data_IF_363244581044
#
_entry.id   IF_363244581044
#
_cell.length_a   1.000
_cell.length_b   1.000
_cell.length_c   1.000
_cell.angle_alpha   90.00
_cell.angle_beta   90.00
_cell.angle_gamma   90.00
#
_symmetry.space_group_name_H-M   'P 1'
#
loop_
_entity.id
_entity.type
_entity.pdbx_description
1 polymer ?
#
# COMPACT_ATOMS: atom_id res chain seq x y z
N UNK A 1 21.77 -10.64 -18.03
CA UNK A 1 20.17 -11.24 -17.27
C UNK A 1 20.96 -12.00 -16.38
N UNK A 2 21.43 -11.61 -14.83
CA UNK A 2 21.23 -12.87 -13.55
C UNK A 2 20.29 -13.45 -13.56
N UNK A 3 20.30 -14.95 -14.41
CA UNK A 3 18.90 -15.30 -13.17
C UNK A 3 19.55 -16.02 -11.92
N UNK A 4 19.84 -15.27 -11.39
CA UNK A 4 20.12 -16.05 -10.08
C UNK A 4 19.12 -15.87 -8.95
N UNK A 5 18.65 -16.46 -8.12
CA UNK A 5 18.20 -16.73 -6.80
C UNK A 5 18.64 -15.32 -5.48
N UNK A 6 17.60 -14.47 -5.66
CA UNK A 6 18.00 -13.84 -4.89
C UNK A 6 17.91 -14.21 -3.39
N UNK A 7 19.07 -13.62 -2.65
CA UNK A 7 19.21 -13.74 -1.34
C UNK A 7 18.62 -12.94 -0.47
N UNK A 8 17.65 -13.38 0.43
CA UNK A 8 17.00 -12.20 1.20
C UNK A 8 17.58 -10.84 1.65
N UNK A 9 19.18 -11.74 2.63
CA UNK A 9 19.96 -11.00 3.27
C UNK A 9 21.09 -10.20 2.33
N UNK A 10 21.27 -10.32 0.74
CA UNK A 10 21.50 -10.16 0.09
C UNK A 10 20.90 -8.58 -0.49
N UNK A 11 19.55 -9.05 -0.76
CA UNK A 11 18.69 -7.96 -1.07
C UNK A 11 18.43 -7.00 -0.16
N UNK A 12 18.10 -6.62 1.19
CA UNK A 12 18.34 -6.37 2.44
C UNK A 12 19.67 -5.05 2.58
N UNK A 13 20.62 -5.29 2.34
CA UNK A 13 22.09 -5.24 2.40
C UNK A 13 22.46 -3.93 1.50
N UNK A 14 21.78 -4.54 -0.08
CA UNK A 14 21.48 -3.40 -0.80
C UNK A 14 20.35 -2.36 -0.90
N UNK A 15 19.49 -2.43 -0.33
CA UNK A 15 19.22 -1.61 -0.04
C UNK A 15 19.26 -0.25 0.53
N UNK A 16 18.81 1.05 -0.03
CA UNK A 16 18.88 2.14 0.81
C UNK A 16 17.97 2.62 2.30
N UNK A 17 18.58 2.25 3.34
CA UNK A 17 17.86 2.56 4.59
C UNK A 17 17.44 3.47 4.80
N UNK A 18 16.19 3.84 5.48
CA UNK A 18 15.91 4.93 6.93
C UNK A 18 15.22 4.06 8.32
N UNK A 19 16.12 4.48 9.32
CA UNK A 19 16.05 3.63 10.54
C UNK A 19 15.55 1.92 10.35
N UNK A 20 14.34 1.48 10.95
CA UNK A 20 14.41 -0.21 10.39
C UNK A 20 13.50 -0.40 8.92
N UNK A 21 13.19 0.64 7.87
CA UNK A 21 12.46 0.90 6.67
C UNK A 21 13.79 0.58 5.61
N UNK A 22 13.28 -0.25 4.75
CA UNK A 22 14.12 -0.71 4.02
C UNK A 22 13.11 -0.13 2.48
N UNK A 23 14.05 0.40 1.15
CA UNK A 23 13.21 0.84 0.46
C UNK A 23 13.65 0.63 -0.84
N UNK A 24 12.68 -0.45 -2.16
CA UNK A 24 13.29 -0.50 -3.37
C UNK A 24 11.87 0.10 -4.19
N UNK A 25 12.80 1.19 -4.61
CA UNK A 25 12.23 2.19 -5.61
C UNK A 25 12.68 2.37 -7.13
N UNK A 26 12.17 2.87 -7.74
CA UNK A 26 12.77 2.79 -9.24
C UNK A 26 13.91 4.00 -9.09
N UNK A 27 14.72 3.85 -9.92
CA UNK A 27 16.00 4.73 -10.77
C UNK A 27 14.59 6.03 -11.35
N UNK A 28 15.48 7.35 -11.10
CA UNK A 28 14.33 8.50 -11.69
C UNK A 28 14.90 8.84 -13.17
N UNK A 29 15.71 8.32 -13.43
CA UNK A 29 15.84 8.33 -14.78
C UNK A 29 15.89 7.17 -16.17
N UNK A 30 15.45 5.89 -15.75
CA UNK A 30 14.91 5.27 -16.19
C UNK A 30 13.27 4.52 -16.18
N UNK A 31 12.40 4.64 -16.87
CA UNK A 31 11.48 3.73 -17.08
C UNK A 31 11.44 1.98 -17.09
N UNK A 32 11.85 1.88 -17.23
CA UNK A 32 12.70 0.30 -17.07
C UNK A 32 11.41 -0.86 -17.21
N UNK A 33 10.61 -1.25 -17.80
CA UNK A 33 9.82 -2.35 -17.65
C UNK A 33 10.38 -3.28 -16.78
N UNK A 34 9.85 -3.79 -15.55
CA UNK A 34 10.16 -4.68 -14.60
C UNK A 34 9.15 -5.99 -14.69
N UNK A 35 10.33 -6.85 -15.44
CA UNK A 35 9.57 -8.45 -15.80
C UNK A 35 8.91 -8.78 -14.39
N UNK A 36 7.66 -9.59 -14.78
CA UNK A 36 7.04 -9.76 -13.71
C UNK A 36 7.45 -10.98 -13.14
N UNK A 37 8.88 -11.87 -13.27
CA UNK A 37 9.85 -12.97 -12.68
C UNK A 37 10.59 -12.14 -11.93
N UNK A 38 10.36 -10.96 -12.03
CA UNK A 38 11.55 -10.40 -11.22
C UNK A 38 10.47 -9.78 -10.18
N UNK A 39 9.87 -9.66 -10.26
CA UNK A 39 8.70 -8.58 -9.17
C UNK A 39 8.84 -10.01 -7.78
N UNK A 40 8.39 -11.03 -8.80
CA UNK A 40 8.12 -12.38 -8.14
C UNK A 40 9.24 -12.81 -7.19
N UNK A 41 10.46 -12.54 -7.73
CA UNK A 41 11.78 -13.22 -6.78
C UNK A 41 12.03 -12.04 -5.83
N UNK A 42 11.72 -10.62 -6.04
CA UNK A 42 11.90 -9.91 -4.93
C UNK A 42 11.05 -10.09 -3.75
N UNK A 43 9.57 -10.00 -4.12
CA UNK A 43 8.52 -10.64 -2.86
C UNK A 43 8.99 -11.59 -2.62
N UNK A 44 9.53 -13.08 -2.99
CA UNK A 44 9.44 -13.85 -2.60
C UNK A 44 11.06 -13.68 -1.15
N UNK A 45 12.03 -13.40 -1.81
CA UNK A 45 12.99 -12.76 -1.29
C UNK A 45 12.83 -12.07 0.27
N UNK A 46 11.93 -11.05 -0.05
CA UNK A 46 11.56 -10.25 0.77
C UNK A 46 10.49 -10.53 2.46
N UNK A 47 9.66 -11.93 1.69
CA UNK A 47 8.83 -12.63 2.23
C UNK A 47 9.48 -13.77 3.28
N UNK A 48 10.30 -14.42 2.76
CA UNK A 48 11.48 -15.15 3.62
C UNK A 48 12.39 -14.51 4.69
N UNK A 49 12.50 -13.31 4.68
CA UNK A 49 13.36 -12.74 5.37
C UNK A 49 12.41 -12.41 6.51
N UNK A 50 10.95 -12.47 6.52
CA UNK A 50 9.63 -11.88 7.52
C UNK A 50 9.81 -10.49 7.86
N UNK A 51 8.98 -9.84 8.92
CA UNK A 51 8.36 -9.05 8.94
C UNK A 51 7.26 -7.99 7.87
N UNK A 52 7.20 -6.52 7.27
CA UNK A 52 6.23 -6.30 7.09
C UNK A 52 6.64 -5.62 5.60
N UNK A 53 5.72 -6.16 4.32
CA UNK A 53 5.95 -5.86 3.07
C UNK A 53 5.01 -4.78 2.45
N UNK A 54 5.83 -3.79 2.42
CA UNK A 54 4.30 -2.72 1.76
C UNK A 54 4.58 -2.46 0.37
N UNK A 55 3.93 -2.46 -0.36
CA UNK A 55 4.07 -2.21 -1.96
C UNK A 55 2.98 -1.09 -2.19
N UNK A 56 3.52 -0.60 -3.19
CA UNK A 56 2.72 0.96 -3.71
C UNK A 56 2.35 0.79 -4.98
N UNK A 57 1.20 0.10 -5.09
CA UNK A 57 1.07 0.24 -6.35
C UNK A 57 0.13 1.12 -7.26
N UNK A 58 0.82 1.39 -9.22
CA UNK A 58 0.60 1.85 -10.03
C UNK A 58 -1.25 1.91 -10.17
N UNK A 59 -1.36 3.05 -10.28
CA UNK A 59 -3.17 3.09 -11.09
C UNK A 59 -3.58 1.74 -11.87
N UNK A 60 -2.49 1.63 -13.13
CA UNK A 60 -2.68 0.42 -13.97
C UNK A 60 -2.49 -0.72 -13.63
N UNK A 61 -3.54 -1.70 -14.22
CA UNK A 61 -3.13 -3.34 -13.70
C UNK A 61 -2.67 -3.77 -14.35
N UNK A 62 -1.19 -3.89 -14.48
CA UNK A 62 -0.67 -4.39 -15.86
C UNK A 62 -0.22 -6.07 -15.33
N UNK A 63 0.51 -6.79 -15.82
CA UNK A 63 1.13 -8.06 -15.12
C UNK A 63 1.82 -7.96 -14.52
N UNK A 64 2.94 -7.21 -14.06
CA UNK A 64 3.77 -7.05 -12.89
C UNK A 64 2.78 -6.68 -11.65
N UNK A 65 1.13 -6.28 -11.72
CA UNK A 65 0.51 -5.59 -10.47
C UNK A 65 -0.10 -6.66 -10.26
N UNK A 66 -0.10 -7.98 -11.49
CA UNK A 66 -1.18 -9.19 -11.45
C UNK A 66 -0.35 -10.20 -10.43
N UNK A 67 1.00 -10.26 -10.66
CA UNK A 67 2.54 -10.55 -9.84
C UNK A 67 2.23 -10.68 -8.61
N UNK A 68 1.86 -9.11 -8.04
CA UNK A 68 2.01 -8.64 -7.09
C UNK A 68 0.58 -9.03 -6.15
N UNK A 69 -0.44 -8.49 -6.86
CA UNK A 69 -2.12 -8.85 -6.09
C UNK A 69 -2.05 -10.31 -5.72
N UNK A 70 -1.29 -11.16 -6.36
CA UNK A 70 -1.44 -12.79 -6.33
C UNK A 70 -0.38 -13.04 -4.87
N UNK A 71 0.14 -12.43 -4.59
CA UNK A 71 1.08 -12.58 -3.42
C UNK A 71 0.61 -11.55 -2.14
N UNK A 72 -0.26 -10.78 -2.59
CA UNK A 72 -0.90 -10.21 -1.27
C UNK A 72 -2.01 -10.50 -0.17
N UNK A 73 -1.37 -10.35 1.29
CA UNK A 73 -2.04 -11.02 2.08
C UNK A 73 -3.61 -10.08 2.75
N UNK A 74 -3.09 -8.73 2.07
CA UNK A 74 -4.06 -7.51 2.22
C UNK A 74 -3.52 -6.86 1.71
N UNK A 75 -5.29 -5.59 1.03
CA UNK A 75 -4.92 -4.91 0.06
C UNK A 75 -5.56 -3.58 0.56
N UNK A 76 -4.94 -2.35 0.74
CA UNK A 76 -5.67 -1.28 0.76
C UNK A 76 -5.83 -0.51 -0.17
N UNK A 77 -7.13 -0.13 -0.64
CA UNK A 77 -7.50 0.90 -1.69
C UNK A 77 -7.79 2.40 -0.99
N UNK A 78 -7.30 3.46 -1.06
CA UNK A 78 -7.11 4.85 -0.79
C UNK A 78 -8.04 5.15 -1.69
N UNK A 79 -9.28 5.80 -1.20
CA UNK A 79 -10.49 6.32 -2.12
C UNK A 79 -10.61 7.95 -1.70
N UNK A 80 -10.35 8.96 -2.46
CA UNK A 80 -10.74 10.35 -2.16
C UNK A 80 -12.32 9.86 -2.11
N UNK A 81 -13.50 10.66 -1.05
CA UNK A 81 -14.79 10.87 -0.78
C UNK A 81 -15.23 11.70 -1.79
N UNK A 82 -15.05 11.97 -2.90
CA UNK A 82 -15.42 12.72 -4.40
C UNK A 82 -16.18 11.52 -5.32
N UNK A 83 -17.75 11.72 -5.75
CA UNK A 83 -18.39 10.75 -6.54
C UNK A 83 -17.48 10.14 -7.75
N UNK A 84 -16.84 10.67 -8.29
CA UNK A 84 -15.95 10.12 -9.41
C UNK A 84 -15.23 9.77 -8.71
N UNK A 85 -14.34 9.25 -7.77
CA UNK A 85 -13.32 8.94 -7.53
C UNK A 85 -13.86 7.56 -6.84
N UNK A 86 -15.15 8.00 -6.07
CA UNK A 86 -15.51 6.60 -5.66
C UNK A 86 -16.04 5.68 -6.84
N UNK A 87 -17.09 6.37 -8.04
CA UNK A 87 -17.41 5.39 -9.27
C UNK A 87 -16.05 4.94 -9.96
N UNK A 88 -14.89 5.18 -10.04
CA UNK A 88 -13.85 4.64 -10.39
C UNK A 88 -13.21 3.25 -9.73
N UNK A 89 -12.92 3.94 -8.36
CA UNK A 89 -12.74 2.92 -7.06
C UNK A 89 -13.31 1.69 -7.51
N UNK A 90 -14.61 1.42 -7.56
CA UNK A 90 -15.36 0.91 -7.91
C UNK A 90 -15.06 -0.14 -8.82
N UNK A 91 -14.55 0.11 -9.81
CA UNK A 91 -13.82 -0.79 -11.30
C UNK A 91 -12.54 -1.27 -10.74
N UNK A 92 -11.80 -0.69 -9.74
CA UNK A 92 -10.47 -0.95 -9.65
C UNK A 92 -11.00 -2.03 -8.48
N UNK A 93 -11.75 -1.87 -7.19
CA UNK A 93 -11.99 -2.90 -6.44
C UNK A 93 -12.58 -4.17 -6.63
N UNK A 94 -13.43 -3.76 -7.98
CA UNK A 94 -14.18 -5.54 -8.56
C UNK A 94 -12.87 -6.15 -9.23
N UNK A 95 -11.66 -5.46 -10.16
CA UNK A 95 -10.34 -6.05 -10.51
C UNK A 95 -9.64 -6.73 -9.32
N UNK A 96 -9.08 -5.94 -8.50
CA UNK A 96 -8.36 -6.00 -7.34
C UNK A 96 -9.02 -7.39 -6.72
N UNK A 97 -10.28 -7.48 -6.26
CA UNK A 97 -11.32 -8.34 -4.80
C UNK A 97 -11.22 -9.50 -6.14
N UNK A 98 -11.14 -9.36 -6.85
CA UNK A 98 -10.93 -10.83 -7.97
C UNK A 98 -9.26 -11.89 -7.63
N UNK A 99 -8.47 -11.19 -7.24
CA UNK A 99 -6.64 -11.53 -7.20
C UNK A 99 -6.66 -11.27 -5.31
N UNK A 100 -7.31 -10.76 -4.84
CA UNK A 100 -7.02 -10.47 -3.42
C UNK A 100 -8.09 -10.92 -2.39
N UNK A 101 -7.77 -11.43 -1.67
CA UNK A 101 -8.85 -12.47 -0.70
C UNK A 101 -9.24 -10.69 0.42
N UNK A 102 -8.61 -10.14 0.85
CA UNK A 102 -8.77 -9.17 2.15
C UNK A 102 -8.31 -7.72 1.31
N UNK A 103 -9.87 -7.26 0.76
CA UNK A 103 -9.69 -6.25 0.32
C UNK A 103 -9.96 -4.87 1.26
N UNK A 104 -9.36 -3.77 1.47
CA UNK A 104 -10.60 -3.07 2.18
C UNK A 104 -10.23 -1.62 1.83
N UNK A 105 -11.12 -0.71 2.35
CA UNK A 105 -10.94 0.54 1.61
C UNK A 105 -10.59 1.64 2.88
N UNK A 106 -9.71 2.55 2.49
CA UNK A 106 -9.08 3.74 3.50
C UNK A 106 -9.98 4.91 2.65
N UNK A 107 -10.85 5.57 3.42
CA UNK A 107 -11.46 7.21 2.82
C UNK A 107 -10.95 8.24 3.27
N UNK A 108 -10.33 9.36 2.27
CA UNK A 108 -9.59 10.56 2.66
C UNK A 108 -10.55 11.64 2.18
N UNK A 109 -10.74 12.33 2.94
CA UNK A 109 -11.61 13.74 2.87
C UNK A 109 -10.19 14.66 1.61
N UNK A 110 -11.16 15.95 1.67
CA UNK A 110 -12.60 16.24 1.72
C UNK A 110 -13.74 15.92 1.36
N UNK A 111 -14.90 15.22 1.93
CA UNK A 111 -15.97 14.91 1.48
C UNK A 111 -16.68 15.72 0.67
N UNK A 112 -17.88 14.79 -0.56
CA UNK A 112 -18.41 15.39 -1.27
C UNK A 112 -19.56 15.35 0.06
N UNK A 113 -20.89 16.38 -0.81
CA UNK A 113 -21.95 16.65 -0.18
C UNK A 113 -22.69 14.96 -0.21
N UNK A 114 -23.47 14.82 1.03
CA UNK A 114 -23.46 13.20 0.87
C UNK A 114 -22.89 12.07 1.25
N UNK A 115 -21.78 12.28 1.44
CA UNK A 115 -20.45 11.05 1.58
C UNK A 115 -19.84 11.38 2.88
N UNK A 116 -20.20 9.93 3.91
CA UNK A 116 -19.02 9.66 4.48
C UNK A 116 -18.18 8.77 4.29
N UNK A 117 -17.22 8.06 5.10
CA UNK A 117 -16.44 7.29 4.91
C UNK A 117 -17.15 5.84 4.98
N UNK A 118 -18.22 5.68 5.49
CA UNK A 118 -19.12 4.38 5.67
C UNK A 118 -19.98 4.31 4.76
N UNK A 119 -20.12 5.43 4.03
CA UNK A 119 -20.79 5.83 2.79
C UNK A 119 -20.13 5.25 1.54
N UNK A 120 -19.26 5.30 1.71
CA UNK A 120 -18.33 5.25 0.55
C UNK A 120 -17.71 3.90 0.53
N UNK A 121 -17.45 3.38 2.20
CA UNK A 121 -17.46 1.66 2.03
C UNK A 121 -18.56 0.70 1.76
N UNK A 122 -20.24 0.99 1.63
CA UNK A 122 -20.78 1.00 1.30
C UNK A 122 -20.82 0.73 -0.17
N UNK A 123 -21.06 1.58 -0.85
CA UNK A 123 -20.84 1.69 -1.94
C UNK A 123 -19.93 0.83 -2.80
N UNK A 124 -18.67 0.85 -2.12
CA UNK A 124 -17.45 -0.05 -2.87
C UNK A 124 -18.04 -1.68 -2.48
N UNK A 125 -19.05 -1.89 -1.32
CA UNK A 125 -19.35 -3.30 -1.30
C UNK A 125 -17.70 -3.94 -0.17
N UNK A 126 -16.72 -2.92 0.37
CA UNK A 126 -15.54 -3.06 0.87
C UNK A 126 -15.52 -3.00 2.38
N UNK A 127 -14.64 -3.53 3.39
CA UNK A 127 -15.00 -3.38 4.56
C UNK A 127 -13.94 -1.90 4.80
N UNK A 128 -14.24 -1.03 6.09
CA UNK A 128 -13.70 0.07 6.09
C UNK A 128 -12.60 -0.04 6.80
N UNK A 129 -11.64 0.25 6.25
CA UNK A 129 -10.01 0.31 7.21
C UNK A 129 -10.04 1.86 8.08
N UNK A 130 -10.58 2.77 7.79
CA UNK A 130 -11.01 3.89 8.62
C UNK A 130 -10.70 5.29 7.57
N UNK A 131 -10.37 6.08 8.15
CA UNK A 131 -10.42 7.37 7.47
C UNK A 131 -9.20 7.89 7.51
N UNK A 132 -8.30 8.31 6.35
CA UNK A 132 -7.10 8.82 6.37
C UNK A 132 -6.68 10.04 6.97
N UNK A 133 -6.35 10.43 7.73
CA UNK A 133 -6.55 11.98 8.06
C UNK A 133 -5.73 12.84 7.30
N UNK A 134 -5.94 13.89 7.54
CA UNK A 134 -4.90 15.32 7.09
C UNK A 134 -4.05 15.52 7.62
N UNK A 135 -2.71 15.50 7.34
CA UNK A 135 -1.53 15.68 8.12
C UNK A 135 -0.91 16.94 7.70
N UNK A 136 -1.03 17.75 8.64
CA UNK A 136 -0.22 18.70 8.51
C UNK A 136 0.89 19.25 8.08
N UNK A 137 1.02 19.88 7.34
CA UNK A 137 2.83 19.86 6.74
C UNK A 137 2.98 18.75 5.39
N UNK A 138 2.38 17.97 4.93
CA UNK A 138 2.55 17.12 4.10
C UNK A 138 2.64 18.13 2.52
N UNK A 139 1.63 18.94 2.23
CA UNK A 139 1.27 20.04 1.19
C UNK A 139 2.92 20.95 1.01
N UNK A 140 3.33 21.12 2.26
CA UNK A 140 4.85 22.02 2.11
C UNK A 140 5.73 21.31 1.56
N UNK A 141 6.44 22.25 0.80
CA UNK A 141 7.75 22.00 0.02
C UNK A 141 8.78 21.21 0.62
N UNK A 142 9.07 20.06 0.27
CA UNK A 142 10.02 19.41 0.71
C UNK A 142 11.17 19.97 1.22
N UNK A 143 11.59 20.70 2.39
CA UNK A 143 13.19 21.16 2.81
C UNK A 143 13.76 21.11 3.29
N UNK A 144 13.54 20.02 4.25
CA UNK A 144 13.51 19.37 5.72
C UNK A 144 13.88 17.52 6.04
N UNK A 145 13.44 17.25 5.12
CA UNK A 145 14.06 15.67 4.93
C UNK A 145 13.50 14.31 5.90
N UNK A 146 11.92 15.03 7.03
CA UNK A 146 11.10 13.95 7.61
C UNK A 146 10.07 13.51 6.95
N UNK A 147 9.79 12.43 6.64
CA UNK A 147 8.81 11.37 5.93
C UNK A 147 7.41 11.58 6.76
N UNK A 148 6.42 11.79 6.38
CA UNK A 148 4.92 11.67 6.77
C UNK A 148 5.16 10.96 7.51
N UNK A 149 4.42 11.23 8.87
CA UNK A 149 4.34 10.25 9.90
C UNK A 149 5.43 9.94 10.99
N UNK A 150 6.71 10.43 10.68
CA UNK A 150 7.82 10.33 11.18
C UNK A 150 7.90 10.65 12.86
N UNK A 151 7.10 11.51 13.19
CA UNK A 151 6.84 11.89 14.48
C UNK A 151 6.30 11.43 15.45
N UNK A 152 6.04 9.95 14.99
CA UNK A 152 4.79 9.19 15.63
C UNK A 152 3.63 9.19 16.70
N UNK A 153 3.19 10.46 16.82
CA UNK A 153 2.30 11.66 17.05
C UNK A 153 1.36 12.49 16.22
N UNK A 154 1.52 12.39 15.09
CA UNK A 154 0.83 13.08 13.98
C UNK A 154 -0.65 11.92 13.95
N UNK A 155 -1.73 12.62 13.10
CA UNK A 155 -2.80 12.14 13.10
C UNK A 155 -2.97 11.21 12.10
N UNK A 156 -1.60 10.85 10.83
CA UNK A 156 -1.06 9.94 10.04
C UNK A 156 -0.95 9.00 10.49
N UNK A 157 0.41 8.99 11.84
CA UNK A 157 0.71 8.18 12.62
C UNK A 157 0.17 7.68 13.70
N UNK A 158 -1.12 7.65 14.11
CA UNK A 158 -1.97 7.15 14.88
C UNK A 158 -3.15 6.40 14.01
N UNK A 159 -4.01 6.68 12.52
CA UNK A 159 -4.21 6.27 11.74
C UNK A 159 -3.40 5.01 11.45
N UNK A 160 -2.28 5.04 11.16
CA UNK A 160 -1.03 3.86 10.86
C UNK A 160 -0.68 2.89 11.84
N UNK A 161 -0.87 3.62 13.11
CA UNK A 161 -0.53 2.35 14.44
C UNK A 161 -1.82 1.51 14.67
N UNK A 162 -3.23 2.51 14.60
CA UNK A 162 -4.51 1.39 15.07
C UNK A 162 -4.67 0.81 13.42
N UNK A 163 -4.48 0.72 12.77
CA UNK A 163 -4.85 -0.01 10.76
C UNK A 163 -3.87 -1.12 11.36
N UNK A 164 -2.53 -1.28 11.84
CA UNK A 164 -1.68 -2.32 11.83
C UNK A 164 -1.86 -3.02 12.83
N UNK A 165 -2.32 -2.65 14.17
CA UNK A 165 -2.97 -3.38 15.77
C UNK A 165 -4.56 -4.74 14.77
N UNK A 166 -5.12 -3.57 14.11
CA UNK A 166 -6.38 -4.15 13.43
C UNK A 166 -5.94 -5.68 12.35
N UNK A 167 -4.96 -5.34 11.56
CA UNK A 167 -4.70 -6.39 10.82
C UNK A 167 -3.87 -7.28 10.95
N UNK A 168 -3.44 -6.67 12.29
CA UNK A 168 -2.15 -8.13 12.78
C UNK A 168 -3.08 -9.00 13.96
N UNK A 169 -3.99 -8.14 14.35
CA UNK A 169 -4.64 -9.11 15.05
C UNK A 169 -5.64 -10.20 14.39
N UNK A 170 -6.04 -9.92 13.09
CA UNK A 170 -7.16 -10.59 12.46
C UNK A 170 -6.18 -11.63 11.75
N UNK A 171 -5.23 -11.02 10.69
CA UNK A 171 -3.95 -11.96 10.41
C UNK A 171 -3.60 -13.10 11.51
N UNK A 172 -3.67 -13.06 12.47
CA UNK A 172 -2.89 -14.03 13.67
C UNK A 172 -4.47 -14.51 14.05
N UNK A 173 -5.14 -14.61 13.82
CA UNK A 173 -6.29 -15.53 14.18
C UNK A 173 -6.94 -16.62 13.10
N UNK A 174 -6.24 -16.74 11.87
CA UNK A 174 -6.25 -17.34 10.54
C UNK A 174 -5.23 -18.44 10.59
N UNK A 175 -4.53 -19.32 11.28
CA UNK A 175 -3.48 -20.07 11.47
C UNK A 175 -3.94 -21.12 12.17
#
# INVERSE_FOLDING_TARGET
ASRGRVGGGALEESLPALHSLRVLSWDRGDCVAVPPQAVRAVLAAARRRGGTVVVDLPRRLDEGVGEVLAQLDLALLVVPAELRAVAAAGRIAAAVGMAVRDLRVAVRGPYAPGLDDREVARLLGLPLAGEVPVEPGLLRPRGGGRPPGASGRGPLARFCTGFWERALVESGGAR
#
